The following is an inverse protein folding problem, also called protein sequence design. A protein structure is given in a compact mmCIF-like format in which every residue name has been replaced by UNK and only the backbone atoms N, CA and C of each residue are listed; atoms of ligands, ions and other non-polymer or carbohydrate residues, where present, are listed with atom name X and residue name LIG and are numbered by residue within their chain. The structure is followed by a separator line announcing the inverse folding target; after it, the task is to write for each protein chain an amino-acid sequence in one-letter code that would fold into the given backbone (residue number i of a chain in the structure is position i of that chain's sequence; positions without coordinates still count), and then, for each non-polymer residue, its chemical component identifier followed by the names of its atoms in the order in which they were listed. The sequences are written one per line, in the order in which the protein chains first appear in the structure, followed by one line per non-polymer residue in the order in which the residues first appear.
data_IF_776061540571
#
_entry.id   IF_776061540571
#
_cell.length_a   1.000
_cell.length_b   1.000
_cell.length_c   1.000
_cell.angle_alpha   90.00
_cell.angle_beta   90.00
_cell.angle_gamma   90.00
#
_symmetry.space_group_name_H-M   'P 1'
#
loop_
_entity.id
_entity.type
_entity.pdbx_description
1 polymer ?
#
# COMPACT_ATOMS: atom_id res chain seq x y z
N UNK A 1 -16.44 15.47 4.94
CA UNK A 1 -14.85 15.16 4.54
C UNK A 1 -14.06 15.00 5.78
N UNK A 2 -14.75 15.50 6.84
CA UNK A 2 -13.31 14.81 8.37
C UNK A 2 -13.47 13.33 8.32
N UNK A 3 -14.90 12.62 8.43
CA UNK A 3 -15.07 11.07 8.48
C UNK A 3 -14.14 10.50 7.30
N UNK A 4 -14.62 11.19 6.37
CA UNK A 4 -13.69 10.11 5.31
C UNK A 4 -12.23 10.17 5.15
N UNK A 5 -11.39 11.44 5.95
CA UNK A 5 -10.00 11.30 6.19
C UNK A 5 -9.83 10.76 7.09
N UNK A 6 -10.24 10.57 8.63
CA UNK A 6 -10.22 9.64 9.34
C UNK A 6 -10.38 8.35 9.06
N UNK A 7 -11.23 7.74 8.11
CA UNK A 7 -11.52 6.58 7.64
C UNK A 7 -10.48 5.97 6.95
N UNK A 8 -9.76 6.88 5.59
CA UNK A 8 -8.30 6.10 5.58
C UNK A 8 -7.71 6.25 5.95
N UNK A 9 -7.28 7.55 6.93
CA UNK A 9 -5.93 7.70 7.19
C UNK A 9 -6.00 6.40 8.14
N UNK A 10 -7.07 5.61 8.95
CA UNK A 10 -7.14 5.21 10.20
C UNK A 10 -6.85 3.45 9.22
N UNK A 11 -7.60 3.27 8.34
CA UNK A 11 -6.92 1.80 7.27
C UNK A 11 -5.61 1.85 6.81
N UNK A 12 -5.05 3.29 6.77
CA UNK A 12 -3.48 3.36 6.15
C UNK A 12 -3.03 2.75 7.32
N UNK A 13 -3.05 3.74 8.37
CA UNK A 13 -1.99 3.59 10.20
C UNK A 13 -2.44 1.74 10.12
N UNK A 14 -3.27 1.46 9.84
CA UNK A 14 -3.68 -0.10 10.80
C UNK A 14 -2.64 -1.00 9.60
N UNK A 15 -2.93 -0.99 8.33
CA UNK A 15 -2.39 -1.80 7.23
C UNK A 15 -0.89 -1.71 7.60
N UNK A 16 -0.32 -0.58 7.71
CA UNK A 16 1.20 -0.21 8.01
C UNK A 16 1.81 -0.88 9.61
N UNK A 17 0.97 -0.72 10.00
CA UNK A 17 1.33 -1.11 11.53
C UNK A 17 1.02 -2.77 11.89
N UNK A 18 0.09 -3.32 10.93
CA UNK A 18 0.05 -4.79 10.68
C UNK A 18 0.94 -5.78 10.14
N UNK A 19 1.66 -4.61 9.00
CA UNK A 19 2.98 -5.00 7.90
C UNK A 19 3.84 -5.22 9.13
N UNK A 20 4.14 -4.11 9.68
CA UNK A 20 5.45 -3.99 11.26
C UNK A 20 5.44 -4.68 11.83
N UNK A 21 4.30 -5.23 12.65
CA UNK A 21 3.99 -5.71 13.48
C UNK A 21 4.56 -7.36 13.10
N UNK A 22 4.19 -7.56 11.89
CA UNK A 22 5.02 -8.79 11.42
C UNK A 22 5.99 -8.87 10.37
N UNK A 23 6.87 -7.93 9.88
CA UNK A 23 8.30 -7.86 9.79
C UNK A 23 8.46 -8.10 10.84
N UNK A 24 8.71 -7.36 12.32
CA UNK A 24 9.08 -7.98 13.46
C UNK A 24 9.11 -9.30 13.84
N UNK A 25 7.89 -9.96 13.92
CA UNK A 25 7.65 -11.47 14.84
C UNK A 25 8.42 -12.28 13.55
N UNK A 26 9.06 -11.99 12.44
CA UNK A 26 9.15 -12.64 11.57
C UNK A 26 11.02 -12.46 11.34
N UNK A 27 11.51 -11.22 12.01
CA UNK A 27 12.81 -11.12 11.96
C UNK A 27 12.92 -10.47 11.07
N UNK A 28 11.91 -10.07 10.01
CA UNK A 28 12.57 -9.73 8.70
C UNK A 28 12.56 -8.06 8.55
N UNK A 29 13.50 -7.40 7.74
CA UNK A 29 14.19 -6.44 7.40
C UNK A 29 14.48 -6.00 5.37
N UNK A 30 13.89 -5.31 5.49
CA UNK A 30 14.63 -5.10 4.03
C UNK A 30 16.17 -5.42 3.65
N UNK A 31 16.22 -6.30 2.67
CA UNK A 31 17.66 -6.37 2.54
C UNK A 31 17.98 -6.98 0.89
N UNK A 32 19.25 -6.89 0.04
CA UNK A 32 19.44 -6.93 -0.76
C UNK A 32 19.49 -8.45 -1.05
N UNK A 33 19.00 -9.06 -0.22
CA UNK A 33 18.86 -10.82 -0.46
C UNK A 33 17.31 -10.73 -0.71
N UNK A 34 16.41 -9.86 -0.90
CA UNK A 34 14.87 -9.95 -1.10
C UNK A 34 15.01 -10.04 -2.63
N UNK A 35 13.74 -10.95 -2.89
CA UNK A 35 13.79 -10.87 -4.67
C UNK A 35 13.67 -10.00 -5.39
N UNK A 36 14.03 -9.88 -6.72
CA UNK A 36 13.89 -8.55 -7.40
C UNK A 36 12.19 -8.33 -7.94
N UNK A 37 12.10 -7.43 -8.47
CA UNK A 37 10.83 -7.69 -7.98
C UNK A 37 10.17 -8.50 -9.17
N UNK A 38 10.43 -9.01 -10.60
CA UNK A 38 10.36 -9.72 -11.09
C UNK A 38 9.82 -11.04 -10.87
N UNK A 39 10.65 -11.49 -9.41
CA UNK A 39 11.07 -12.83 -8.74
C UNK A 39 9.93 -12.99 -8.06
N UNK A 40 9.18 -11.75 -7.39
CA UNK A 40 8.43 -11.39 -6.32
C UNK A 40 7.11 -12.34 -6.61
N UNK A 41 5.96 -12.71 -5.85
CA UNK A 41 4.79 -13.43 -5.88
C UNK A 41 3.96 -12.21 -6.63
N UNK A 42 2.76 -13.02 -7.60
CA UNK A 42 2.28 -12.04 -8.35
C UNK A 42 1.25 -11.11 -7.78
N UNK A 43 1.05 -11.45 -6.38
CA UNK A 43 0.44 -10.31 -5.20
C UNK A 43 1.22 -8.64 -5.21
N UNK A 44 2.53 -9.07 -5.31
CA UNK A 44 3.49 -8.10 -4.32
C UNK A 44 3.55 -7.26 -5.72
N UNK A 45 3.88 -8.14 -7.22
CA UNK A 45 4.20 -7.43 -8.46
C UNK A 45 2.86 -6.22 -8.88
N UNK A 46 1.49 -7.39 -8.62
CA UNK A 46 0.35 -5.95 -8.87
C UNK A 46 0.43 -4.90 -7.95
N UNK A 47 0.80 -5.17 -6.52
CA UNK A 47 0.82 -3.66 -5.53
C UNK A 47 1.64 -3.02 -6.37
N UNK A 48 3.19 -3.02 -6.36
CA UNK A 48 3.90 -2.32 -7.05
C UNK A 48 3.59 -1.99 -8.56
N UNK A 49 3.00 -2.44 -8.95
CA UNK A 49 1.95 -1.97 -10.07
C UNK A 49 1.08 -0.66 -10.12
N UNK A 50 0.22 -1.10 -8.80
CA UNK A 50 -0.62 0.00 -8.49
C UNK A 50 -0.13 1.01 -7.73
N UNK A 51 0.94 1.06 -7.11
CA UNK A 51 1.65 1.89 -6.74
C UNK A 51 2.66 2.73 -7.57
N UNK A 52 3.06 2.23 -8.70
CA UNK A 52 3.53 2.96 -9.63
C UNK A 52 2.34 3.92 -10.56
N UNK A 53 1.39 2.77 -10.75
CA UNK A 53 0.34 4.37 -11.29
C UNK A 53 -0.60 5.02 -10.28
N UNK A 54 -0.43 4.97 -8.87
CA UNK A 54 -0.33 6.00 -8.04
C UNK A 54 0.23 7.21 -8.21
N UNK A 55 1.54 6.91 -8.11
CA UNK A 55 2.84 7.98 -8.13
C UNK A 55 2.46 8.71 -9.64
N UNK A 56 2.08 8.08 -10.61
CA UNK A 56 2.25 8.84 -12.07
C UNK A 56 1.07 9.63 -11.76
N UNK A 57 -0.14 9.16 -11.63
CA UNK A 57 -1.35 10.29 -11.32
C UNK A 57 -1.58 11.22 -10.09
N UNK A 58 -0.65 10.55 -9.06
CA UNK A 58 -1.03 11.60 -7.98
C UNK A 58 -0.27 13.19 -8.75
N UNK A 59 1.46 12.45 -9.29
CA UNK A 59 2.01 13.45 -9.86
C UNK A 59 1.53 14.43 -10.75
N UNK A 60 0.71 14.07 -11.66
CA UNK A 60 -0.13 15.15 -12.38
C UNK A 60 -1.33 16.01 -11.77
N UNK A 61 -1.74 15.42 -11.04
CA UNK A 61 -2.58 15.59 -10.19
C UNK A 61 -2.16 16.53 -9.37
N UNK A 62 -1.19 16.74 -8.68
CA UNK A 62 -0.32 17.61 -7.79
C UNK A 62 0.66 18.97 -8.45
N UNK A 63 0.63 18.76 -9.75
CA UNK A 63 1.44 19.54 -10.30
C UNK A 63 0.35 20.43 -11.45
N UNK A 64 -0.94 20.09 -11.20
CA UNK A 64 -1.92 20.29 -11.85
C UNK A 64 -2.74 21.22 -10.66
N UNK A 65 -1.89 21.44 -9.08
CA UNK A 65 -3.06 21.63 -8.13
C UNK A 65 -4.07 20.99 -7.73
N UNK A 66 -4.46 20.03 -8.25
CA UNK A 66 -6.07 19.31 -8.10
C UNK A 66 -5.96 18.32 -6.86
N UNK A 67 -5.84 18.88 -5.75
CA UNK A 67 -5.63 18.41 -4.75
C UNK A 67 -6.93 17.19 -3.93
N UNK A 68 -8.02 17.55 -4.69
CA UNK A 68 -9.31 16.37 -4.48
C UNK A 68 -9.17 15.53 -5.43
N UNK A 69 -8.47 15.46 -6.17
CA UNK A 69 -8.18 14.24 -7.32
C UNK A 69 -7.05 13.45 -6.04
N UNK A 70 -6.32 14.43 -6.07
CA UNK A 70 -5.01 13.54 -5.15
C UNK A 70 -5.59 13.08 -4.51
N UNK A 71 -6.40 13.62 -3.42
CA UNK A 71 -6.89 12.74 -2.08
C UNK A 71 -7.83 11.91 -2.70
N UNK A 72 -8.49 11.77 -3.54
CA UNK A 72 -9.34 10.09 -4.05
C UNK A 72 -8.81 9.51 -4.53
N UNK A 73 -7.31 9.61 -5.73
CA UNK A 73 -6.42 8.34 -5.82
C UNK A 73 -5.89 7.80 -4.59
N UNK A 74 -5.71 8.54 -3.65
CA UNK A 74 -4.71 7.76 -2.30
C UNK A 74 -5.56 7.06 -1.59
N UNK A 75 -7.10 7.93 -1.50
CA UNK A 75 -7.96 6.87 -0.82
C UNK A 75 -8.19 5.68 -1.12
N UNK A 76 -8.27 5.82 -2.89
CA UNK A 76 -8.46 4.43 -3.46
C UNK A 76 -7.11 3.26 -2.97
N UNK A 77 -5.93 3.38 -3.39
CA UNK A 77 -4.86 2.83 -3.28
C UNK A 77 -5.02 2.28 -2.06
N UNK A 78 -5.48 3.30 -0.64
CA UNK A 78 -5.08 2.32 0.74
C UNK A 78 -6.21 1.62 1.10
N UNK A 79 -7.13 1.88 0.38
CA UNK A 79 -8.66 0.56 0.09
C UNK A 79 -8.27 -0.48 -0.64
N UNK A 80 -6.99 -0.74 -1.51
CA UNK A 80 -6.62 -1.81 -2.37
C UNK A 80 -5.73 -2.50 -1.52
N UNK A 81 -4.87 -1.58 -1.08
CA UNK A 81 -3.86 -2.45 -0.08
C UNK A 81 -4.41 -2.65 1.27
N UNK A 82 -5.59 -2.88 1.88
CA UNK A 82 -5.85 -3.32 3.00
C UNK A 82 -6.92 -4.56 2.40
N UNK A 83 -7.35 -3.88 1.71
CA UNK A 83 -9.06 -5.22 1.36
C UNK A 83 -8.59 -6.31 0.21
N UNK A 84 -7.22 -5.97 -1.01
CA UNK A 84 -7.37 -6.82 -1.37
C UNK A 84 -5.70 -7.20 -1.21
N UNK A 85 -4.53 -6.64 -1.07
CA UNK A 85 -3.33 -7.13 -0.62
C UNK A 85 -3.04 -7.64 0.99
N UNK A 86 -3.43 -6.98 2.00
CA UNK A 86 -3.36 -7.53 2.99
C UNK A 86 -4.34 -8.80 3.20
N UNK A 87 -5.41 -8.59 3.06
CA UNK A 87 -6.62 -9.62 2.89
C UNK A 87 -5.61 -10.81 2.47
N UNK A 88 -5.61 -11.07 1.29
CA UNK A 88 -5.12 -12.17 0.48
C UNK A 88 -3.27 -12.75 0.66
N UNK A 89 -2.64 -11.68 1.36
CA UNK A 89 -1.65 -12.00 1.67
C UNK A 89 -1.64 -12.46 3.34
N UNK A 90 -2.70 -12.37 3.94
CA UNK A 90 -2.46 -12.56 5.35
C UNK A 90 -1.59 -13.88 6.07
N UNK A 91 -2.27 -15.43 5.13
CA UNK A 91 -1.38 -16.37 5.48
C UNK A 91 -0.07 -16.20 4.99
N UNK A 92 0.43 -15.26 4.35
CA UNK A 92 2.47 -15.05 4.27
C UNK A 92 2.99 -14.77 5.30
N UNK A 93 2.01 -13.77 6.01
CA UNK A 93 3.00 -13.15 7.49
C UNK A 93 2.62 -14.00 8.96
N UNK A 94 1.74 -15.04 8.61
CA UNK A 94 1.52 -16.23 9.59
C UNK A 94 2.57 -17.34 9.82
N UNK A 95 3.25 -17.04 8.69
CA UNK A 95 4.80 -18.37 8.27
C UNK A 95 5.66 -17.75 9.64
#
# INVERSE_FOLDING_TARGET
IQEVVRKTLLTYWNTVAFQALYARTSSWAPSEADPAPADRTVLDRWLLSELNALVDQMTVAMEGYDTQRAGKLLSVFVDDLSNWYVRRSRRRFWQ
#
